data_IF_711881091942
#
_entry.id   IF_711881091942
#
_cell.length_a   1.000
_cell.length_b   1.000
_cell.length_c   1.000
_cell.angle_alpha   90.00
_cell.angle_beta   90.00
_cell.angle_gamma   90.00
#
_symmetry.space_group_name_H-M   'P 1'
#
loop_
_entity.id
_entity.type
_entity.pdbx_description
1 polymer ?
#
# COMPACT_ATOMS: atom_id res chain seq x y z
N UNK A 1 -1.63 -47.58 -30.66
CA UNK A 1 -3.08 -47.28 -31.02
C UNK A 1 -3.73 -47.67 -29.71
N UNK A 2 -3.92 -46.97 -28.89
CA UNK A 2 -4.81 -46.98 -27.83
C UNK A 2 -6.27 -46.70 -27.80
N UNK A 3 -7.08 -47.19 -26.83
CA UNK A 3 -8.47 -46.95 -26.71
C UNK A 3 -8.86 -46.05 -26.05
N UNK A 4 -8.98 -44.68 -26.84
CA UNK A 4 -9.62 -43.85 -26.58
C UNK A 4 -10.66 -42.52 -27.35
N UNK A 5 -10.84 -43.15 -28.58
CA UNK A 5 -11.38 -42.51 -30.06
C UNK A 5 -12.96 -43.11 -30.09
N UNK A 6 -13.54 -43.09 -29.19
CA UNK A 6 -15.06 -43.18 -28.67
C UNK A 6 -15.95 -41.73 -28.51
N UNK A 7 -16.16 -40.67 -29.23
CA UNK A 7 -16.88 -39.80 -28.98
C UNK A 7 -16.80 -38.50 -29.81
N UNK A 8 -16.29 -38.57 -31.29
CA UNK A 8 -16.38 -38.28 -32.23
C UNK A 8 -17.04 -38.83 -33.52
N UNK A 9 -17.85 -38.98 -33.51
CA UNK A 9 -18.90 -39.43 -34.78
C UNK A 9 -20.10 -39.11 -35.16
N UNK A 10 -20.38 -37.96 -35.03
CA UNK A 10 -22.04 -37.47 -35.64
C UNK A 10 -21.95 -36.36 -36.27
N UNK A 11 -22.57 -36.24 -37.76
CA UNK A 11 -22.76 -34.79 -38.52
C UNK A 11 -21.49 -34.11 -38.81
N UNK A 12 -20.56 -34.11 -39.51
CA UNK A 12 -20.84 -33.30 -40.76
C UNK A 12 -21.72 -33.93 -42.08
N UNK A 13 -22.40 -32.91 -42.81
CA UNK A 13 -22.09 -32.75 -44.21
C UNK A 13 -23.27 -31.62 -44.48
N UNK A 14 -23.01 -31.10 -45.54
CA UNK A 14 -23.88 -29.86 -46.48
C UNK A 14 -23.87 -28.60 -45.58
N UNK A 15 -23.90 -27.59 -46.56
CA UNK A 15 -23.33 -27.27 -47.91
C UNK A 15 -23.27 -25.61 -48.16
N UNK A 16 -22.56 -25.18 -48.60
CA UNK A 16 -22.71 -23.72 -48.59
C UNK A 16 -23.17 -23.45 -49.86
N UNK A 17 -23.55 -22.05 -50.32
CA UNK A 17 -24.41 -21.48 -51.33
C UNK A 17 -25.76 -21.26 -51.36
N UNK A 18 -26.53 -20.29 -51.78
CA UNK A 18 -26.46 -18.93 -52.22
C UNK A 18 -27.18 -17.64 -52.26
N UNK A 19 -27.01 -16.61 -52.83
CA UNK A 19 -27.38 -15.53 -52.76
C UNK A 19 -29.51 -15.43 -53.13
N UNK A 20 -29.85 -14.38 -52.53
CA UNK A 20 -29.77 -13.20 -52.86
C UNK A 20 -31.04 -11.92 -52.30
N UNK A 21 -31.08 -11.03 -52.89
CA UNK A 21 -32.63 -9.85 -51.98
C UNK A 21 -33.46 -10.31 -52.48
N UNK A 22 -34.56 -9.08 -51.45
CA UNK A 22 -35.48 -8.29 -51.56
C UNK A 22 -35.79 -7.39 -50.08
N UNK A 23 -35.06 -6.15 -50.82
CA UNK A 23 -35.85 -5.31 -49.85
C UNK A 23 -36.59 -4.27 -50.93
N UNK A 24 -38.01 -4.12 -50.24
CA UNK A 24 -38.87 -3.03 -50.62
C UNK A 24 -40.19 -3.28 -50.05
N UNK A 25 -41.23 -2.50 -49.27
CA UNK A 25 -40.93 -0.59 -48.83
C UNK A 25 -42.65 -0.36 -48.50
N UNK A 26 -42.22 1.00 -48.01
CA UNK A 26 -44.05 1.60 -47.79
C UNK A 26 -45.29 1.19 -46.85
N UNK A 27 -45.47 1.73 -46.09
CA UNK A 27 -45.04 3.23 -45.28
C UNK A 27 -47.05 4.11 -44.99
N UNK A 28 -46.93 5.00 -43.83
CA UNK A 28 -47.59 5.42 -43.58
C UNK A 28 -48.93 5.27 -42.86
N UNK A 29 -50.25 5.84 -42.01
CA UNK A 29 -50.06 7.27 -41.81
C UNK A 29 -50.70 7.28 -40.55
N UNK A 30 -50.16 8.64 -40.19
CA UNK A 30 -51.13 9.55 -39.25
C UNK A 30 -52.65 9.95 -38.82
N UNK A 31 -53.55 9.98 -37.75
CA UNK A 31 -53.57 11.33 -37.27
C UNK A 31 -54.34 11.50 -36.31
N UNK A 32 -54.40 12.41 -35.41
CA UNK A 32 -54.58 12.74 -34.17
C UNK A 32 -56.01 12.57 -33.98
N UNK A 33 -56.37 13.19 -32.78
CA UNK A 33 -57.55 14.37 -32.18
C UNK A 33 -57.31 14.24 -30.60
N UNK A 34 -57.48 15.71 -30.37
CA UNK A 34 -57.58 16.57 -28.81
C UNK A 34 -59.36 15.97 -28.29
N UNK A 35 -59.57 15.71 -26.63
CA UNK A 35 -60.52 16.30 -25.90
C UNK A 35 -60.04 15.79 -24.45
N UNK A 36 -59.62 16.98 -23.53
CA UNK A 36 -60.08 17.55 -23.16
C UNK A 36 -61.71 17.67 -21.86
N UNK A 37 -61.07 18.25 -20.56
CA UNK A 37 -62.40 17.83 -19.57
C UNK A 37 -62.12 16.75 -18.26
N UNK A 38 -61.48 17.17 -17.38
CA UNK A 38 -62.05 18.03 -16.01
C UNK A 38 -62.99 17.53 -15.72
N UNK A 39 -62.56 17.55 -13.96
CA UNK A 39 -63.22 17.75 -12.60
C UNK A 39 -63.81 17.16 -11.86
N UNK A 40 -63.31 17.18 -10.09
CA UNK A 40 -63.07 17.73 -9.34
C UNK A 40 -63.37 17.42 -8.02
N UNK A 41 -62.82 17.68 -7.04
CA UNK A 41 -62.90 18.66 -5.43
C UNK A 41 -64.09 18.01 -4.94
N UNK A 42 -64.31 17.71 -3.56
CA UNK A 42 -63.63 18.95 -2.39
C UNK A 42 -62.84 18.88 -1.51
N UNK A 43 -62.01 19.42 -0.23
CA UNK A 43 -61.98 20.84 -0.04
C UNK A 43 -63.11 20.99 1.55
N UNK A 44 -62.62 21.34 2.37
CA UNK A 44 -62.31 22.57 2.81
C UNK A 44 -61.40 22.86 4.43
N UNK A 45 -60.32 23.35 3.95
CA UNK A 45 -60.26 25.23 4.82
C UNK A 45 -60.71 25.55 6.10
N UNK A 46 -59.90 26.47 6.79
CA UNK A 46 -60.21 27.69 6.36
C UNK A 46 -59.46 28.17 7.66
N UNK A 47 -58.23 28.63 7.42
CA UNK A 47 -57.88 30.49 7.43
C UNK A 47 -57.62 30.78 8.88
N UNK A 48 -56.98 32.05 9.73
CA UNK A 48 -56.44 33.34 9.21
C UNK A 48 -55.06 33.54 9.82
N UNK A 49 -54.17 34.31 9.03
CA UNK A 49 -53.69 35.77 8.75
C UNK A 49 -52.85 36.24 10.39
N UNK A 50 -51.48 36.38 10.20
CA UNK A 50 -50.92 37.56 9.85
C UNK A 50 -50.49 38.65 11.36
N UNK A 51 -49.26 39.00 11.70
CA UNK A 51 -48.57 40.14 11.29
C UNK A 51 -47.02 39.89 12.25
N UNK A 52 -46.33 40.91 11.47
CA UNK A 52 -44.70 41.45 11.74
C UNK A 52 -44.07 41.32 12.90
N UNK A 53 -42.92 41.30 13.68
CA UNK A 53 -42.03 42.36 13.21
C UNK A 53 -40.73 42.48 14.27
N UNK A 54 -39.49 42.44 13.99
CA UNK A 54 -38.77 42.79 14.57
C UNK A 54 -37.75 42.20 15.36
N UNK A 55 -36.54 41.14 15.04
CA UNK A 55 -34.96 41.59 16.03
C UNK A 55 -34.72 42.93 16.06
N UNK A 56 -33.79 42.93 17.36
CA UNK A 56 -32.60 42.65 17.48
C UNK A 56 -31.18 42.67 18.47
N UNK A 57 -30.24 42.11 18.47
CA UNK A 57 -28.89 42.68 18.81
C UNK A 57 -28.45 42.08 20.24
N UNK A 58 -27.15 41.24 19.87
CA UNK A 58 -26.03 41.84 20.31
C UNK A 58 -25.41 42.12 21.67
N UNK A 59 -24.59 41.44 22.70
CA UNK A 59 -23.43 42.31 23.01
C UNK A 59 -22.72 41.40 24.40
N UNK A 60 -21.59 40.75 24.31
CA UNK A 60 -20.90 40.52 25.68
C UNK A 60 -20.36 42.08 26.73
N UNK A 61 -20.24 42.21 27.49
CA UNK A 61 -18.48 41.52 27.42
C UNK A 61 -18.60 40.97 29.17
N UNK A 62 -16.78 40.45 29.14
CA UNK A 62 -15.97 40.91 30.95
C UNK A 62 -16.75 40.86 32.12
N UNK A 63 -16.01 40.20 33.15
CA UNK A 63 -14.61 39.72 33.47
C UNK A 63 -14.68 39.98 35.25
N UNK A 64 -13.58 39.04 35.84
CA UNK A 64 -12.84 40.01 37.28
C UNK A 64 -14.44 39.52 38.54
N UNK A 65 -13.27 39.14 39.86
CA UNK A 65 -12.24 38.80 40.31
C UNK A 65 -12.10 37.90 41.07
N UNK A 66 -10.60 37.19 41.57
CA UNK A 66 -10.17 37.09 43.23
C UNK A 66 -11.10 36.11 44.22
N UNK A 67 -10.97 35.17 44.77
CA UNK A 67 -9.77 35.60 45.58
C UNK A 67 -8.81 34.48 46.52
N UNK A 68 -7.68 34.41 46.12
CA UNK A 68 -6.41 33.95 46.94
C UNK A 68 -6.61 32.60 47.70
N UNK A 69 -5.53 32.04 48.19
CA UNK A 69 -4.36 32.21 48.93
C UNK A 69 -2.62 31.02 48.44
N UNK A 70 -2.21 31.78 48.80
CA UNK A 70 -1.01 32.13 49.36
C UNK A 70 -0.58 30.12 49.72
N UNK A 71 0.98 29.71 49.63
CA UNK A 71 2.94 30.22 49.66
C UNK A 71 3.30 28.75 49.12
N UNK A 72 3.99 28.27 48.80
CA UNK A 72 5.74 29.16 49.01
C UNK A 72 6.55 28.60 47.94
N UNK A 73 7.93 29.01 47.92
CA UNK A 73 8.70 28.80 47.39
C UNK A 73 9.83 28.00 47.46
N UNK A 74 9.89 26.51 46.40
CA UNK A 74 11.57 25.87 46.78
C UNK A 74 12.23 26.04 45.59
N UNK A 75 13.22 26.35 45.66
CA UNK A 75 14.35 26.41 44.28
C UNK A 75 15.16 24.82 44.47
N UNK A 76 14.65 24.08 43.03
CA UNK A 76 14.69 22.99 43.06
C UNK A 76 15.93 22.93 41.68
N UNK A 77 16.85 22.94 41.97
CA UNK A 77 17.94 22.67 40.61
C UNK A 77 17.76 21.64 39.46
N UNK A 78 17.53 22.35 38.34
CA UNK A 78 16.98 21.43 37.08
C UNK A 78 18.38 20.59 36.86
N UNK A 79 18.57 19.05 37.24
CA UNK A 79 19.32 18.54 36.78
C UNK A 79 18.79 18.04 35.24
N UNK A 80 19.99 18.84 34.33
CA UNK A 80 19.46 18.23 33.17
C UNK A 80 19.83 17.26 32.63
N UNK A 81 18.90 15.94 32.88
CA UNK A 81 19.37 14.86 32.69
C UNK A 81 19.58 14.55 31.01
N UNK A 82 20.77 14.26 30.70
CA UNK A 82 20.74 14.68 29.42
C UNK A 82 19.90 12.57 29.34
N UNK A 83 18.80 12.55 28.48
CA UNK A 83 18.92 11.30 27.82
C UNK A 83 19.98 10.38 26.28
N UNK A 84 21.00 9.99 26.93
CA UNK A 84 21.73 8.95 26.06
C UNK A 84 20.51 8.54 25.67
N UNK A 85 19.80 8.57 24.49
CA UNK A 85 19.50 7.72 23.49
C UNK A 85 19.90 6.69 23.18
N UNK A 86 20.02 5.77 23.75
CA UNK A 86 20.61 4.28 23.63
C UNK A 86 19.99 4.09 22.25
N UNK A 87 21.23 3.83 20.97
CA UNK A 87 20.78 3.11 19.89
C UNK A 87 20.49 1.89 19.66
N UNK A 88 18.76 2.01 19.86
CA UNK A 88 18.13 0.95 19.55
C UNK A 88 19.00 0.30 18.44
N UNK A 89 19.52 -1.25 18.33
CA UNK A 89 19.91 -1.75 17.21
C UNK A 89 18.86 -2.22 16.37
N UNK A 90 19.09 -2.48 15.18
CA UNK A 90 17.89 -2.82 14.01
C UNK A 90 17.42 -4.00 14.59
N UNK A 91 17.69 -5.30 14.94
CA UNK A 91 16.69 -6.31 15.30
C UNK A 91 16.03 -5.91 16.75
N UNK A 92 16.36 -4.58 17.50
CA UNK A 92 15.23 -4.10 18.81
C UNK A 92 14.28 -3.54 18.12
N UNK A 93 14.45 -2.51 16.75
CA UNK A 93 13.37 -1.93 16.32
C UNK A 93 12.19 -3.05 15.32
N UNK A 94 13.01 -3.96 15.03
CA UNK A 94 12.09 -4.79 14.09
C UNK A 94 11.46 -5.95 14.87
N UNK A 95 11.94 -6.24 16.04
CA UNK A 95 11.33 -6.95 17.32
C UNK A 95 9.95 -6.24 17.81
N UNK A 96 10.41 -4.91 17.88
CA UNK A 96 9.14 -3.91 18.41
C UNK A 96 7.88 -3.94 17.41
N UNK A 97 8.70 -3.45 16.03
CA UNK A 97 7.47 -3.22 15.10
C UNK A 97 7.01 -4.34 14.59
N UNK A 98 7.57 -5.32 15.02
CA UNK A 98 6.68 -6.75 14.65
C UNK A 98 5.64 -7.38 15.91
N UNK A 99 6.17 -6.87 17.20
CA UNK A 99 5.24 -7.44 18.39
C UNK A 99 4.20 -8.31 17.92
N UNK A 100 3.19 -7.11 17.49
CA UNK A 100 1.78 -8.02 17.10
C UNK A 100 1.83 -9.11 16.01
N UNK A 101 2.24 -8.66 14.86
CA UNK A 101 2.86 -9.74 13.80
C UNK A 101 3.10 -11.10 14.63
N UNK A 102 4.13 -10.63 15.47
CA UNK A 102 5.02 -12.16 15.97
C UNK A 102 3.88 -12.82 16.83
N UNK A 103 3.24 -12.09 17.81
CA UNK A 103 1.79 -12.50 18.48
C UNK A 103 1.07 -13.77 18.03
N UNK A 104 1.02 -13.24 17.03
CA UNK A 104 -0.45 -13.62 16.05
C UNK A 104 -0.23 -14.99 15.06
N UNK A 105 1.38 -14.33 14.82
CA UNK A 105 2.40 -15.96 13.92
C UNK A 105 2.77 -16.73 14.48
N UNK A 106 3.33 -16.43 15.95
CA UNK A 106 3.91 -17.72 17.12
C UNK A 106 3.01 -17.82 17.51
N UNK A 107 1.72 -17.75 17.89
CA UNK A 107 1.15 -18.30 18.53
C UNK A 107 0.28 -19.53 17.81
N UNK A 108 -0.04 -19.40 16.12
CA UNK A 108 -0.41 -20.67 15.46
C UNK A 108 0.77 -21.33 14.94
N UNK A 109 1.58 -21.16 14.60
CA UNK A 109 2.83 -21.83 14.62
C UNK A 109 3.42 -22.77 16.06
N UNK A 110 2.85 -22.23 17.46
CA UNK A 110 3.49 -22.69 18.58
C UNK A 110 2.36 -24.00 18.60
N UNK A 111 0.69 -23.84 18.29
CA UNK A 111 -0.23 -24.36 18.19
C UNK A 111 0.16 -25.59 17.57
N UNK A 112 0.38 -25.46 16.16
CA UNK A 112 1.36 -26.82 15.44
C UNK A 112 2.29 -27.09 15.71
N UNK A 113 3.39 -26.90 16.09
CA UNK A 113 4.68 -27.49 16.84
C UNK A 113 4.27 -28.25 18.06
N UNK A 114 3.17 -27.90 19.16
CA UNK A 114 2.62 -28.86 19.71
C UNK A 114 1.73 -29.91 19.97
N UNK A 115 1.23 -30.03 18.55
CA UNK A 115 0.03 -30.81 17.99
C UNK A 115 0.90 -32.10 17.77
N UNK A 116 2.26 -31.74 16.85
CA UNK A 116 3.24 -32.52 16.07
C UNK A 116 3.61 -33.62 17.12
N UNK A 117 3.88 -35.08 16.30
CA UNK A 117 4.23 -36.29 17.04
C UNK A 117 5.71 -36.82 16.44
N UNK A 118 5.77 -37.01 15.33
CA UNK A 118 6.44 -37.16 14.19
C UNK A 118 6.54 -36.27 12.86
N UNK A 119 7.79 -36.82 12.28
CA UNK A 119 7.78 -35.99 11.15
C UNK A 119 7.21 -36.75 9.76
N UNK A 120 5.45 -37.05 9.67
CA UNK A 120 5.05 -37.42 8.56
C UNK A 120 4.17 -36.34 7.40
N UNK A 121 3.36 -37.19 6.83
CA UNK A 121 2.70 -36.12 5.65
C UNK A 121 1.60 -35.53 6.47
N UNK A 122 0.93 -36.06 7.40
CA UNK A 122 0.20 -35.23 8.08
C UNK A 122 1.02 -33.94 8.84
N UNK A 123 1.60 -34.02 9.07
CA UNK A 123 2.56 -33.24 9.72
C UNK A 123 2.71 -31.62 8.52
N UNK A 124 3.48 -31.86 7.43
CA UNK A 124 3.34 -31.13 5.99
C UNK A 124 2.31 -30.54 5.71
N UNK A 125 1.43 -31.17 5.58
CA UNK A 125 -0.49 -30.40 5.67
C UNK A 125 -0.76 -29.55 6.51
N UNK A 126 -0.49 -29.98 7.55
CA UNK A 126 -0.48 -28.94 8.79
C UNK A 126 0.33 -27.60 8.49
N UNK A 127 1.62 -27.67 8.60
CA UNK A 127 2.52 -26.75 8.13
C UNK A 127 1.87 -26.03 7.38
N UNK A 128 1.50 -26.56 5.70
CA UNK A 128 0.79 -25.98 4.80
C UNK A 128 -0.30 -24.73 4.88
N UNK A 129 -1.33 -25.34 6.14
CA UNK A 129 -2.50 -24.82 6.41
C UNK A 129 -2.17 -23.78 7.62
N UNK A 130 -1.27 -24.09 7.79
CA UNK A 130 -0.46 -22.68 9.16
C UNK A 130 0.18 -21.63 8.50
N UNK A 131 1.22 -21.64 7.33
CA UNK A 131 1.39 -21.33 6.86
C UNK A 131 0.57 -20.17 5.73
N UNK A 132 -0.55 -20.76 4.98
CA UNK A 132 -1.68 -20.13 4.34
C UNK A 132 -2.12 -19.19 5.64
N UNK A 133 -2.83 -20.07 6.42
CA UNK A 133 -3.43 -19.18 7.58
C UNK A 133 -2.70 -17.95 8.02
N UNK A 134 -1.43 -18.02 8.17
CA UNK A 134 -0.42 -16.72 8.47
C UNK A 134 -0.29 -15.77 7.39
N UNK A 135 -0.44 -15.76 6.19
CA UNK A 135 -0.94 -15.01 5.30
C UNK A 135 0.85 -15.24 4.56
N UNK A 136 1.02 -16.67 4.33
CA UNK A 136 2.73 -16.35 3.58
C UNK A 136 2.16 -16.67 2.10
N UNK A 137 1.17 -17.43 1.55
CA UNK A 137 0.64 -17.28 0.15
C UNK A 137 0.81 -18.91 0.76
N UNK A 138 -0.39 -19.47 -0.94
CA UNK A 138 -0.84 -20.45 -0.78
C UNK A 138 0.69 -21.72 -1.62
N UNK A 139 1.14 -20.69 -2.72
CA UNK A 139 2.63 -21.18 -3.82
C UNK A 139 3.56 -21.37 -2.47
N UNK A 140 3.79 -20.57 -1.65
CA UNK A 140 5.08 -20.21 -0.94
C UNK A 140 4.83 -21.37 0.18
N UNK A 141 3.70 -21.85 0.79
CA UNK A 141 3.46 -22.55 1.52
C UNK A 141 3.95 -23.86 1.26
N UNK A 142 3.55 -24.26 -0.22
CA UNK A 142 3.89 -25.63 -0.35
C UNK A 142 5.40 -25.30 -1.22
N UNK A 143 5.95 -24.80 -0.98
CA UNK A 143 7.32 -24.59 -1.81
C UNK A 143 8.06 -24.49 -0.33
N UNK A 144 7.54 -24.08 0.67
CA UNK A 144 8.23 -24.22 1.99
C UNK A 144 8.00 -25.66 2.64
N UNK A 145 7.09 -26.11 2.47
CA UNK A 145 6.50 -27.65 3.06
C UNK A 145 7.43 -28.61 1.79
N UNK A 146 7.73 -28.73 1.19
CA UNK A 146 8.62 -29.41 0.37
C UNK A 146 9.53 -29.51 0.21
N UNK A 147 10.32 -28.15 0.46
CA UNK A 147 11.88 -28.71 0.92
C UNK A 147 12.18 -28.53 2.35
N UNK A 148 11.18 -28.25 3.31
CA UNK A 148 11.53 -28.83 4.26
C UNK A 148 11.25 -30.84 4.44
N UNK A 149 10.61 -30.80 3.53
CA UNK A 149 10.67 -32.61 3.95
C UNK A 149 11.83 -33.04 3.37
N UNK A 150 12.79 -32.27 2.03
CA UNK A 150 13.87 -32.99 2.15
C UNK A 150 14.81 -33.37 3.20
N UNK A 151 14.78 -31.63 3.59
CA UNK A 151 15.82 -31.39 4.46
C UNK A 151 15.77 -32.01 5.56
N UNK A 152 14.68 -31.95 6.55
CA UNK A 152 14.58 -32.87 7.56
C UNK A 152 15.02 -34.37 7.58
N UNK A 153 14.49 -34.79 6.26
CA UNK A 153 15.35 -36.29 5.87
C UNK A 153 16.53 -36.36 6.03
N UNK A 154 17.47 -35.27 5.49
CA UNK A 154 18.90 -34.99 5.15
C UNK A 154 19.24 -34.83 6.69
N UNK A 155 18.78 -33.91 7.23
CA UNK A 155 19.08 -33.33 8.68
C UNK A 155 19.09 -34.21 9.85
N UNK A 156 17.84 -35.06 9.50
CA UNK A 156 17.83 -35.96 10.83
C UNK A 156 17.09 -35.61 11.76
N UNK A 157 16.23 -34.34 11.70
CA UNK A 157 15.66 -33.13 12.63
C UNK A 157 14.45 -34.06 12.94
N UNK A 158 14.56 -34.39 14.65
CA UNK A 158 13.39 -35.50 14.83
C UNK A 158 12.75 -34.44 16.02
N UNK A 159 13.55 -33.59 17.03
CA UNK A 159 13.40 -32.96 18.20
C UNK A 159 12.13 -31.53 17.34
N UNK A 160 11.53 -31.09 18.20
CA UNK A 160 11.10 -29.96 18.19
C UNK A 160 11.27 -28.58 18.14
N UNK A 161 12.79 -28.36 18.29
CA UNK A 161 13.87 -27.46 18.22
C UNK A 161 14.47 -27.48 16.69
N UNK A 162 14.42 -28.67 16.51
CA UNK A 162 15.26 -28.92 15.51
C UNK A 162 14.68 -28.74 13.84
N UNK A 163 13.45 -29.32 14.18
CA UNK A 163 12.49 -29.12 13.28
C UNK A 163 12.28 -27.78 12.98
N UNK A 164 11.92 -26.74 14.06
CA UNK A 164 11.54 -24.88 13.85
C UNK A 164 12.44 -24.58 13.76
N UNK A 165 14.12 -24.92 13.65
CA UNK A 165 14.96 -23.98 13.06
C UNK A 165 15.23 -24.53 12.19
N UNK A 166 15.12 -25.63 11.27
CA UNK A 166 15.38 -25.88 10.04
C UNK A 166 14.19 -24.68 9.06
N UNK A 167 13.02 -24.96 9.27
CA UNK A 167 12.04 -24.20 9.07
C UNK A 167 12.17 -22.59 8.80
N UNK A 168 13.14 -22.10 10.12
CA UNK A 168 13.38 -20.55 9.96
C UNK A 168 14.13 -20.39 8.58
N UNK A 169 15.63 -21.70 8.85
CA UNK A 169 16.39 -21.34 7.93
C UNK A 169 15.83 -21.44 6.84
N UNK A 170 14.98 -22.38 6.19
CA UNK A 170 14.34 -22.53 4.72
C UNK A 170 13.19 -21.12 4.33
N UNK A 171 13.00 -20.29 4.92
CA UNK A 171 12.08 -19.58 5.22
C UNK A 171 13.08 -18.33 4.56
N UNK A 172 14.40 -17.88 5.53
CA UNK A 172 15.33 -17.50 4.73
C UNK A 172 16.09 -17.52 3.71
N UNK A 173 16.06 -18.73 3.42
CA UNK A 173 16.93 -19.66 2.10
C UNK A 173 15.51 -19.33 0.86
N UNK A 174 14.82 -19.55 1.26
CA UNK A 174 13.53 -19.48 0.18
C UNK A 174 13.67 -17.88 -0.82
N UNK A 175 12.97 -16.99 0.99
CA UNK A 175 12.77 -15.98 0.42
C UNK A 175 14.17 -14.87 -0.72
N UNK A 176 15.06 -15.38 0.43
CA UNK A 176 16.35 -14.72 -0.57
C UNK A 176 16.93 -15.79 -2.01
N UNK A 177 16.64 -17.09 -2.10
CA UNK A 177 16.44 -17.40 -3.90
C UNK A 177 15.41 -16.59 -4.33
N UNK A 178 14.11 -16.60 -4.14
CA UNK A 178 13.23 -15.85 -4.97
C UNK A 178 13.84 -14.43 -5.39
N UNK A 179 14.70 -13.79 -5.30
CA UNK A 179 14.61 -12.71 -5.01
C UNK A 179 16.78 -12.50 -5.73
N UNK A 180 17.25 -13.77 -5.91
CA UNK A 180 18.60 -13.69 -6.05
C UNK A 180 19.05 -12.53 -7.79
N UNK A 181 18.03 -12.37 -8.45
CA UNK A 181 18.15 -11.56 -9.57
C UNK A 181 17.50 -10.24 -9.29
N UNK A 182 16.75 -9.79 -8.36
CA UNK A 182 16.01 -8.91 -7.90
C UNK A 182 17.34 -7.85 -7.24
N UNK A 183 17.07 -6.70 -7.88
CA UNK A 183 17.87 -5.42 -7.08
C UNK A 183 17.17 -4.31 -6.26
N UNK A 184 17.33 -5.08 -4.70
CA UNK A 184 16.09 -4.48 -3.15
C UNK A 184 17.16 -2.97 -2.93
N UNK A 185 17.78 -2.75 -3.72
CA UNK A 185 18.68 -1.31 -3.47
C UNK A 185 18.18 -0.18 -4.28
N UNK A 186 17.87 1.01 -3.33
CA UNK A 186 17.73 2.05 -4.47
C UNK A 186 18.35 2.64 -5.31
N UNK A 187 17.43 2.86 -6.80
CA UNK A 187 18.05 3.22 -8.04
C UNK A 187 18.15 4.91 -8.14
N UNK A 188 19.32 5.26 -7.73
CA UNK A 188 19.97 6.84 -8.00
C UNK A 188 20.66 6.81 -9.40
N UNK A 189 20.04 7.92 -9.36
CA UNK A 189 20.84 8.92 -10.52
C UNK A 189 21.89 9.64 -10.17
N UNK A 190 22.71 8.80 -11.11
CA UNK A 190 24.53 9.64 -10.84
C UNK A 190 24.98 10.73 -11.19
N UNK A 191 24.06 10.52 -12.18
CA UNK A 191 24.56 12.29 -13.14
C UNK A 191 23.71 13.28 -12.75
N UNK A 192 22.46 13.39 -11.67
CA UNK A 192 21.11 14.47 -12.21
C UNK A 192 20.77 14.17 -11.07
N UNK A 193 18.93 14.73 -10.54
CA UNK A 193 17.89 14.40 -10.24
C UNK A 193 17.81 13.24 -10.28
N UNK A 194 17.24 11.99 -8.85
CA UNK A 194 16.86 11.02 -9.40
C UNK A 194 15.39 11.39 -8.88
N UNK A 195 14.51 11.25 -9.64
CA UNK A 195 12.87 11.00 -9.75
C UNK A 195 12.66 9.91 -9.20
N UNK A 196 11.70 9.04 -8.23
CA UNK A 196 11.11 8.44 -7.98
C UNK A 196 9.44 8.69 -7.40
N UNK A 197 8.62 7.97 -8.44
CA UNK A 197 7.23 8.10 -8.40
C UNK A 197 6.38 6.58 -6.93
N UNK A 198 5.69 7.61 -6.37
CA UNK A 198 4.97 6.60 -5.61
C UNK A 198 3.85 6.47 -6.02
N UNK A 199 3.71 5.32 -6.12
CA UNK A 199 2.12 4.40 -6.60
C UNK A 199 1.18 3.32 -5.70
N UNK A 200 -0.03 3.09 -5.49
CA UNK A 200 -0.74 2.19 -4.89
C UNK A 200 -2.23 3.48 -3.76
N UNK A 201 -2.96 2.58 -3.36
CA UNK A 201 -4.03 2.96 -3.26
C UNK A 201 -4.23 3.77 -2.24
N UNK A 202 -5.65 4.40 -2.02
CA UNK A 202 -5.56 5.69 -1.05
C UNK A 202 -5.87 4.69 0.64
N UNK A 203 -5.23 5.86 1.39
CA UNK A 203 -5.16 5.13 3.48
C UNK A 203 -3.79 3.93 3.06
N UNK A 204 -2.92 3.32 2.20
CA UNK A 204 -2.13 2.54 2.62
C UNK A 204 -0.43 3.12 2.97
N UNK A 205 -0.34 4.75 3.26
CA UNK A 205 0.55 5.57 3.71
C UNK A 205 1.79 5.67 2.66
N UNK A 206 1.04 6.12 1.43
CA UNK A 206 2.15 6.89 -0.01
C UNK A 206 2.70 8.29 0.89
N UNK A 207 1.53 9.01 0.81
CA UNK A 207 2.39 10.55 1.77
C UNK A 207 2.66 10.34 2.73
N UNK A 208 2.46 9.70 3.99
CA UNK A 208 3.31 9.23 4.88
C UNK A 208 4.65 9.00 4.94
N UNK A 209 4.86 7.45 3.84
CA UNK A 209 6.10 7.19 3.46
C UNK A 209 7.16 8.30 2.45
N UNK A 210 6.42 9.20 1.82
CA UNK A 210 6.96 10.40 1.19
C UNK A 210 7.60 10.80 2.16
N UNK A 211 7.01 11.32 3.28
CA UNK A 211 7.21 12.39 3.92
C UNK A 211 8.53 11.83 4.79
N UNK A 212 8.38 10.61 5.39
CA UNK A 212 10.13 9.79 5.91
C UNK A 212 10.67 9.72 5.26
N UNK A 213 10.64 9.63 4.20
CA UNK A 213 11.63 9.55 3.26
C UNK A 213 12.49 11.15 2.65
N UNK A 214 11.74 12.04 2.28
CA UNK A 214 11.97 13.17 2.59
C UNK A 214 12.74 13.73 3.82
N UNK A 215 12.04 13.08 5.25
CA UNK A 215 13.06 13.87 6.13
C UNK A 215 14.76 13.06 6.68
N UNK A 216 14.76 11.44 6.09
CA UNK A 216 16.12 10.73 5.94
C UNK A 216 16.53 11.43 5.00
N UNK A 217 16.42 11.45 3.91
CA UNK A 217 17.32 11.87 2.96
C UNK A 217 17.97 13.46 2.92
N UNK A 218 17.09 14.41 3.28
CA UNK A 218 17.75 15.95 4.15
C UNK A 218 18.16 15.64 4.98
N UNK A 219 18.39 14.71 6.16
CA UNK A 219 19.13 14.66 7.33
C UNK A 219 20.57 13.63 6.45
N UNK A 220 20.59 13.13 5.43
CA UNK A 220 21.76 12.81 4.92
C UNK A 220 22.73 13.39 4.09
N UNK A 221 21.84 14.79 4.14
CA UNK A 221 22.87 16.08 3.42
C UNK A 221 22.44 15.80 1.24
N UNK A 222 21.16 15.38 1.33
CA UNK A 222 20.73 15.30 0.42
C UNK A 222 19.64 16.89 -0.08
N UNK A 223 19.60 17.10 -1.04
CA UNK A 223 18.59 18.02 -1.52
C UNK A 223 17.42 17.25 -1.74
N UNK A 224 15.95 17.49 -1.44
CA UNK A 224 15.03 16.93 -1.77
C UNK A 224 14.34 17.96 -2.40
N UNK A 225 12.77 17.54 -3.42
CA UNK A 225 11.87 18.23 -3.97
C UNK A 225 10.75 17.17 -3.69
N UNK A 226 9.43 17.80 -3.21
CA UNK A 226 8.30 16.87 -3.61
C UNK A 226 7.36 17.39 -3.94
N UNK A 227 6.64 17.02 -4.93
CA UNK A 227 5.21 16.40 -5.91
C UNK A 227 3.94 16.37 -5.56
N UNK A 228 3.12 17.48 -5.25
CA UNK A 228 2.06 17.08 -4.82
C UNK A 228 1.04 16.89 -6.08
N UNK A 229 0.81 15.72 -6.88
CA UNK A 229 0.36 15.19 -8.06
C UNK A 229 -0.89 14.43 -7.18
N UNK A 230 -0.96 14.08 -5.83
CA UNK A 230 -2.56 13.62 -5.30
C UNK A 230 -3.38 14.80 -5.49
N UNK A 231 -3.61 15.44 -6.68
CA UNK A 231 -4.36 16.99 -6.94
C UNK A 231 -6.27 16.48 -6.39
N UNK A 232 -6.70 14.94 -6.37
CA UNK A 232 -7.71 14.43 -6.58
C UNK A 232 -8.74 14.25 -4.76
N UNK A 233 -7.61 14.46 -3.82
CA UNK A 233 -8.16 13.92 -2.55
C UNK A 233 -7.99 15.44 -1.89
N UNK A 234 -8.92 15.70 -1.57
CA UNK A 234 -8.87 16.70 -0.49
C UNK A 234 -8.15 16.85 0.80
N UNK A 235 -7.44 17.73 0.88
CA UNK A 235 -6.37 17.78 2.11
C UNK A 235 -4.58 16.94 1.33
N UNK A 236 -4.70 16.30 0.53
CA UNK A 236 -3.65 15.85 0.57
C UNK A 236 -2.53 16.47 0.12
N UNK A 237 -2.69 17.64 -0.76
CA UNK A 237 -1.73 18.50 -1.10
C UNK A 237 -0.87 18.96 0.30
N UNK A 238 -2.19 19.63 1.19
CA UNK A 238 -1.92 20.13 2.31
C UNK A 238 -1.07 19.25 3.18
N UNK A 239 -1.69 17.67 3.25
CA UNK A 239 -0.79 16.61 3.85
C UNK A 239 0.56 16.51 3.71
N UNK A 240 1.18 16.58 2.31
CA UNK A 240 2.29 16.67 1.90
C UNK A 240 2.95 17.91 2.33
N UNK A 241 2.79 19.26 1.87
CA UNK A 241 3.04 20.66 2.18
C UNK A 241 3.57 20.34 3.95
N UNK A 242 2.18 19.99 5.10
CA UNK A 242 3.04 19.91 6.27
C UNK A 242 4.47 18.87 6.61
N UNK A 243 4.38 17.51 5.57
CA UNK A 243 5.71 16.99 5.77
C UNK A 243 6.84 17.67 5.03
N UNK A 244 6.32 18.49 3.96
CA UNK A 244 7.88 19.38 3.39
C UNK A 244 8.55 20.38 4.54
N UNK A 245 6.90 20.59 5.18
CA UNK A 245 7.40 22.18 6.25
C UNK A 245 8.44 21.43 7.48
N UNK A 246 7.73 20.26 8.01
CA UNK A 246 8.64 19.78 8.93
C UNK A 246 9.66 18.86 8.87
N UNK A 247 10.18 18.85 7.63
CA UNK A 247 11.03 17.97 6.81
C UNK A 247 11.85 19.20 6.65
N UNK A 248 11.56 20.56 6.50
CA UNK A 248 12.78 21.41 5.60
C UNK A 248 12.91 21.51 4.34
N UNK A 249 11.90 20.51 3.54
CA UNK A 249 11.86 21.09 2.15
C UNK A 249 10.55 21.18 1.40
N UNK A 250 10.84 21.65 0.27
CA UNK A 250 10.23 22.50 -0.64
C UNK A 250 9.36 21.61 -1.26
N UNK A 251 8.18 21.88 -1.43
CA UNK A 251 6.67 21.52 -2.58
C UNK A 251 6.45 21.94 -2.80
N UNK A 252 6.11 21.49 -4.75
CA UNK A 252 6.00 21.85 -5.58
C UNK A 252 4.07 21.24 -5.52
N UNK A 253 3.07 22.03 -5.64
CA UNK A 253 1.54 22.06 -5.63
C UNK A 253 1.05 22.71 -6.53
N UNK A 254 0.18 22.40 -7.57
CA UNK A 254 -1.08 22.93 -8.35
C UNK A 254 -2.00 23.70 -7.47
N UNK A 255 -2.85 24.23 -8.26
CA UNK A 255 -3.87 24.52 -7.25
C UNK A 255 -5.10 23.53 -7.26
N UNK A 256 -5.95 23.71 -6.79
CA UNK A 256 -6.69 22.66 -5.95
C UNK A 256 -7.73 21.63 -8.02
N UNK A 257 -7.40 20.61 -7.84
CA UNK A 257 -7.84 20.03 -9.25
C UNK A 257 -6.99 19.95 -10.12
N UNK A 258 -5.71 20.86 -9.76
CA UNK A 258 -5.19 20.97 -11.17
C UNK A 258 -4.58 19.34 -11.72
N UNK A 259 -4.19 19.55 -12.94
CA UNK A 259 -4.01 18.02 -13.55
C UNK A 259 -2.63 17.27 -12.76
N UNK A 260 -2.41 16.80 -12.61
CA UNK A 260 -1.18 15.89 -11.50
C UNK A 260 -0.08 15.88 -12.53
N UNK A 261 -0.52 15.76 -14.00
CA UNK A 261 0.33 15.66 -14.70
C UNK A 261 1.01 17.57 -15.26
N UNK A 262 0.14 17.87 -15.10
CA UNK A 262 1.06 19.48 -14.93
C UNK A 262 1.81 19.74 -13.37
N UNK A 263 1.03 19.37 -12.56
CA UNK A 263 2.24 19.23 -11.13
C UNK A 263 3.94 18.49 -11.04
N UNK A 264 3.30 17.75 -11.95
CA UNK A 264 5.13 16.52 -12.02
C UNK A 264 6.19 17.38 -13.35
N UNK A 265 5.50 17.81 -13.92
CA UNK A 265 6.31 18.81 -15.05
C UNK A 265 6.38 19.63 -14.61
N UNK A 266 6.39 20.76 -13.61
CA UNK A 266 6.93 21.93 -13.14
C UNK A 266 7.97 21.20 -11.90
N UNK A 267 7.19 20.27 -11.27
CA UNK A 267 8.35 19.64 -10.17
C UNK A 267 9.73 18.97 -11.04
N UNK A 268 9.47 18.21 -12.10
CA UNK A 268 10.69 18.05 -12.36
C UNK A 268 11.49 19.00 -12.90
N UNK A 269 10.87 20.04 -13.69
CA UNK A 269 11.88 20.98 -14.60
C UNK A 269 12.75 22.09 -13.36
N UNK A 270 11.69 22.17 -12.17
CA UNK A 270 12.56 22.76 -11.13
C UNK A 270 13.71 22.23 -10.48
N UNK A 271 13.16 20.39 -10.56
CA UNK A 271 13.95 19.69 -9.92
C UNK A 271 15.54 19.71 -10.69
N UNK A 272 15.28 19.61 -11.98
CA UNK A 272 16.77 19.61 -12.75
C UNK A 272 17.38 21.12 -13.01
N UNK A 273 16.14 21.95 -12.76
CA UNK A 273 16.69 23.60 -13.01
C UNK A 273 17.36 24.19 -12.09
N UNK A 274 16.82 23.65 -10.69
CA UNK A 274 17.92 23.89 -9.39
C UNK A 274 18.73 22.75 -9.09
N UNK A 275 18.77 21.53 -9.56
CA UNK A 275 19.68 20.33 -9.21
C UNK A 275 19.72 20.02 -7.66
N UNK A 276 18.39 19.45 -7.70
CA UNK A 276 17.81 18.62 -6.42
C UNK A 276 18.61 17.40 -6.91
N UNK A 277 19.03 16.82 -5.73
CA UNK A 277 19.61 15.23 -5.75
C UNK A 277 18.78 14.97 -5.77
N UNK A 278 16.93 14.87 -5.89
CA UNK A 278 16.13 13.85 -5.51
C UNK A 278 14.52 14.79 -5.55
N UNK A 279 13.81 14.29 -6.49
CA UNK A 279 12.43 14.45 -6.58
C UNK A 279 11.59 13.61 -6.22
N UNK A 280 10.70 13.53 -5.36
CA UNK A 280 9.48 12.97 -4.81
C UNK A 280 8.10 13.29 -5.61
N UNK A 281 7.27 12.08 -5.91
CA UNK A 281 6.15 12.02 -6.55
C UNK A 281 5.09 11.92 -5.56
N UNK A 282 3.97 11.79 -5.42
CA UNK A 282 3.03 11.13 -4.40
C UNK A 282 1.86 11.65 -5.32
N UNK A 283 1.16 10.27 -5.91
CA UNK A 283 0.24 10.23 -6.83
C UNK A 283 -1.17 10.27 -5.92
N UNK A 284 -2.28 10.31 -6.61
CA UNK A 284 -3.37 9.61 -6.24
C UNK A 284 -3.75 7.70 -6.34
N UNK A 285 -4.58 7.81 -5.41
CA UNK A 285 -4.71 6.08 -5.33
C UNK A 285 -6.04 5.27 -5.56
N UNK A 286 -6.71 5.78 -6.00
CA UNK A 286 -7.79 5.26 -6.53
C UNK A 286 -8.04 4.65 -7.03
N UNK A 287 -7.92 2.94 -6.51
CA UNK A 287 -8.16 1.74 -7.28
C UNK A 287 -9.25 1.57 -8.03
N UNK A 288 -10.40 1.86 -7.35
CA UNK A 288 -12.00 0.97 -7.76
C UNK A 288 -12.27 2.33 -9.58
N UNK A 289 -11.06 3.14 -10.04
CA UNK A 289 -11.48 3.78 -11.13
C UNK A 289 -9.76 3.46 -12.27
N UNK A 290 -9.51 1.47 -12.18
CA UNK A 290 -8.38 1.64 -12.51
C UNK A 290 -7.26 2.09 -13.80
N UNK A 291 -8.83 1.81 -15.14
CA UNK A 291 -8.13 2.43 -16.46
C UNK A 291 -7.39 3.49 -16.40
N UNK A 292 -8.59 4.72 -15.82
CA UNK A 292 -8.10 6.00 -15.80
C UNK A 292 -6.45 6.24 -14.54
N UNK A 293 -6.93 5.50 -13.30
CA UNK A 293 -5.44 5.91 -12.85
C UNK A 293 -3.81 5.02 -13.30
N UNK A 294 -4.05 4.37 -13.84
CA UNK A 294 -3.16 3.33 -15.25
C UNK A 294 -2.65 5.20 -16.29
N UNK A 295 -3.71 5.39 -17.05
CA UNK A 295 -3.43 6.37 -18.23
C UNK A 295 -2.69 7.44 -17.55
N UNK A 296 -2.96 8.23 -16.26
CA UNK A 296 -2.60 9.42 -15.56
C UNK A 296 -0.99 9.10 -14.90
N UNK A 297 -1.15 7.89 -14.80
CA UNK A 297 0.66 7.18 -14.08
C UNK A 297 1.33 7.49 -15.65
N UNK A 298 0.58 6.59 -16.92
CA UNK A 298 1.50 6.79 -17.70
C UNK A 298 1.69 7.81 -18.49
N UNK A 299 0.42 8.85 -18.09
CA UNK A 299 1.01 10.33 -18.54
C UNK A 299 1.90 10.95 -17.94
N UNK A 300 1.99 10.69 -16.49
CA UNK A 300 3.65 11.29 -15.21
C UNK A 300 4.22 10.80 -15.82
N UNK A 301 4.42 9.79 -16.02
CA UNK A 301 5.89 8.83 -16.55
C UNK A 301 6.45 9.34 -18.04
N UNK A 302 5.58 9.47 -19.48
CA UNK A 302 5.86 9.95 -20.30
C UNK A 302 6.72 11.70 -20.46
N UNK A 303 6.03 12.08 -19.13
CA UNK A 303 6.30 13.67 -18.64
C UNK A 303 7.90 13.80 -18.39
N UNK A 304 7.84 13.25 -17.42
CA UNK A 304 9.33 12.84 -16.29
C UNK A 304 10.42 12.18 -17.69
N UNK A 305 10.12 11.43 -18.58
CA UNK A 305 10.87 10.59 -19.16
C UNK A 305 11.75 11.94 -20.69
N UNK A 306 10.56 12.63 -20.87
CA UNK A 306 10.85 13.97 -21.66
C UNK A 306 11.65 14.68 -20.95
N UNK A 307 11.52 14.96 -19.95
CA UNK A 307 12.70 15.86 -19.08
C UNK A 307 13.96 15.51 -18.77
N UNK A 308 14.04 14.14 -18.06
CA UNK A 308 14.68 13.45 -17.89
C UNK A 308 14.87 11.84 -18.48
N UNK A 309 15.37 12.03 -19.49
CA UNK A 309 15.18 10.76 -20.63
C UNK A 309 15.91 9.34 -19.69
N UNK A 310 15.37 8.71 -18.31
CA UNK A 310 15.97 7.32 -18.07
C UNK A 310 14.91 7.86 -16.68
N UNK A 311 14.22 8.18 -16.33
CA UNK A 311 13.54 8.63 -15.31
C UNK A 311 12.05 8.00 -15.22
N UNK A 312 11.31 7.59 -14.67
CA UNK A 312 11.37 7.90 -13.15
C UNK A 312 12.52 6.78 -13.16
N UNK A 313 13.26 7.03 -12.17
CA UNK A 313 14.43 5.52 -11.42
C UNK A 313 13.99 4.61 -10.82
N UNK A 314 13.17 5.02 -9.98
CA UNK A 314 12.15 4.30 -9.10
C UNK A 314 10.50 4.50 -9.08
N UNK A 315 10.10 3.44 -8.92
CA UNK A 315 8.40 3.45 -8.85
C UNK A 315 8.18 2.80 -7.87
N UNK A 316 8.11 2.91 -6.82
CA UNK A 316 7.48 2.56 -5.37
C UNK A 316 6.22 2.12 -4.82
N UNK A 317 6.30 0.93 -5.27
CA UNK A 317 4.59 0.53 -4.57
C UNK A 317 4.36 0.10 -3.23
N UNK A 318 3.32 1.29 -2.97
CA UNK A 318 3.29 1.30 -1.14
C UNK A 318 2.02 0.36 -0.69
N UNK A 319 2.22 -0.38 0.01
CA UNK A 319 1.18 -1.47 -0.30
C UNK A 319 1.24 -1.59 1.80
N UNK A 320 -0.29 -2.01 2.02
CA UNK A 320 -0.74 -1.80 3.59
C UNK A 320 -0.78 -3.48 3.82
N UNK A 321 0.03 -3.86 5.15
CA UNK A 321 0.32 -5.16 5.31
C UNK A 321 -1.02 -5.77 6.29
N UNK A 322 -1.49 -4.58 7.05
CA UNK A 322 -2.94 -5.08 7.57
C UNK A 322 -4.39 -5.61 6.64
N UNK A 323 -3.93 -5.51 5.44
CA UNK A 323 -4.41 -5.86 4.40
C UNK A 323 -4.46 -7.31 3.97
N UNK A 324 -3.64 -8.09 4.32
CA UNK A 324 -2.84 -9.38 3.70
C UNK A 324 -2.90 -9.35 2.33
N UNK A 325 -3.89 -10.61 2.07
CA UNK A 325 -3.82 -11.37 0.46
C UNK A 325 -4.54 -9.95 -0.72
N UNK A 326 -5.45 -8.83 0.14
CA UNK A 326 -5.95 -7.83 -0.58
C UNK A 326 -4.53 -7.32 -1.08
N UNK A 327 -3.74 -6.59 -0.16
CA UNK A 327 -2.35 -6.22 -0.87
C UNK A 327 -1.42 -6.81 -2.60
N UNK A 328 -1.58 -8.16 -1.83
CA UNK A 328 -1.20 -8.80 -2.86
C UNK A 328 -2.06 -8.65 -4.58
N UNK A 329 -3.38 -8.88 -4.32
CA UNK A 329 -4.35 -8.13 -5.34
C UNK A 329 -4.15 -7.20 -6.18
N UNK A 330 -3.24 -6.20 -5.12
CA UNK A 330 -3.83 -4.80 -5.89
C UNK A 330 -2.01 -4.29 -6.43
N UNK A 331 -1.01 -5.30 -5.85
CA UNK A 331 0.02 -5.35 -6.46
C UNK A 331 0.26 -5.70 -7.91
N UNK A 332 -0.83 -7.21 -7.90
CA UNK A 332 -0.69 -7.62 -9.33
C UNK A 332 -1.32 -6.66 -10.43
N UNK A 333 -2.23 -5.96 -9.72
CA UNK A 333 -2.78 -4.78 -10.70
C UNK A 333 -1.67 -3.92 -11.09
N UNK A 334 -1.16 -3.18 -10.27
CA UNK A 334 -0.02 -2.07 -10.58
C UNK A 334 1.48 -2.71 -11.27
N UNK A 335 1.46 -3.94 -10.96
CA UNK A 335 2.99 -4.72 -11.34
C UNK A 335 2.52 -4.34 -13.33
N UNK A 336 1.35 -4.74 -13.71
CA UNK A 336 0.91 -5.22 -15.17
C UNK A 336 0.84 -3.92 -15.75
N UNK A 337 1.16 -2.64 -15.03
CA UNK A 337 0.58 -1.19 -15.68
C UNK A 337 1.51 -0.36 -15.76
N UNK A 338 2.33 -0.04 -14.13
CA UNK A 338 2.90 0.84 -13.81
C UNK A 338 4.84 0.90 -14.10
N UNK A 339 5.34 -0.79 -14.19
CA UNK A 339 6.55 -0.93 -14.64
C UNK A 339 7.39 -0.33 -12.79
N UNK A 340 6.45 -0.85 -11.93
CA UNK A 340 7.09 -1.02 -10.42
C UNK A 340 8.34 -1.75 -10.13
N UNK A 341 9.42 -0.74 -9.72
CA UNK A 341 10.33 -1.26 -9.83
C UNK A 341 11.14 -1.33 -7.78
N UNK A 342 9.60 -1.37 -7.40
CA UNK A 342 9.91 -2.19 -5.25
C UNK A 342 8.91 -1.64 -4.67
N UNK A 343 8.67 -2.39 -3.85
CA UNK A 343 7.61 -2.45 -2.79
C UNK A 343 8.39 -1.74 -1.46
N UNK A 344 7.51 -1.05 -0.83
CA UNK A 344 7.20 -0.25 0.07
C UNK A 344 6.24 -0.90 1.24
N UNK A 345 6.65 -1.51 2.40
CA UNK A 345 5.30 -2.18 3.14
C UNK A 345 5.04 -1.43 4.59
N UNK A 346 3.98 -0.65 4.62
CA UNK A 346 3.11 -0.16 5.31
C UNK A 346 2.99 -0.48 7.12
N UNK A 347 2.59 -0.34 8.11
CA UNK A 347 1.55 -0.51 9.03
C UNK A 347 2.16 -2.03 9.48
N UNK A 348 3.25 -2.28 9.40
CA UNK A 348 3.39 -3.66 10.12
C UNK A 348 3.22 -3.53 11.79
N UNK A 349 3.43 -2.80 12.29
CA UNK A 349 2.74 -2.17 13.66
C UNK A 349 1.26 -2.40 14.08
N UNK A 350 0.88 -2.69 13.23
CA UNK A 350 -0.70 -2.63 13.34
C UNK A 350 -1.54 -4.17 13.33
N UNK A 351 -0.71 -4.93 12.58
CA UNK A 351 -0.91 -6.77 12.08
C UNK A 351 -0.73 -7.58 12.52
N UNK A 352 -1.47 -8.66 12.73
CA UNK A 352 -0.73 -9.83 12.37
C UNK A 352 -0.61 -10.75 11.24
N UNK A 353 -0.87 -10.06 10.00
CA UNK A 353 -0.60 -10.81 9.18
C UNK A 353 0.71 -10.30 8.71
N UNK A 354 2.24 -10.92 9.09
CA UNK A 354 3.35 -10.66 8.87
C UNK A 354 3.74 -11.30 7.71
N UNK A 355 3.03 -12.41 6.57
CA UNK A 355 3.13 -13.88 6.43
C UNK A 355 3.38 -12.87 4.59
N UNK A 356 2.38 -11.83 4.28
CA UNK A 356 2.34 -11.34 3.25
C UNK A 356 3.74 -10.89 2.56
N UNK A 357 4.61 -10.35 3.24
CA UNK A 357 5.90 -9.99 2.57
C UNK A 357 6.26 -11.63 1.86
N UNK A 358 6.19 -12.55 1.93
CA UNK A 358 6.47 -13.40 1.34
C UNK A 358 5.79 -14.11 0.16
N UNK A 359 4.22 -13.96 0.13
CA UNK A 359 3.15 -14.12 -1.20
C UNK A 359 3.44 -13.30 -2.09
N UNK A 360 4.15 -11.99 -1.68
CA UNK A 360 4.55 -10.70 -2.15
C UNK A 360 5.72 -11.14 -3.42
N UNK A 361 6.66 -11.45 -2.43
CA UNK A 361 7.99 -11.36 -2.96
C UNK A 361 7.67 -12.96 -4.19
N UNK A 362 7.18 -13.91 -3.82
CA UNK A 362 6.94 -15.16 -4.77
C UNK A 362 5.99 -14.95 -5.74
N UNK A 363 4.89 -14.60 -5.57
CA UNK A 363 4.29 -14.29 -7.31
C UNK A 363 4.96 -12.69 -7.58
N UNK A 364 4.99 -11.83 -7.22
CA UNK A 364 5.36 -10.49 -7.78
C UNK A 364 7.06 -10.62 -8.62
N UNK A 365 7.61 -11.32 -7.81
CA UNK A 365 9.10 -10.70 -8.55
C UNK A 365 9.73 -9.78 -8.10
N UNK A 366 9.33 -8.91 -7.13
CA UNK A 366 9.43 -7.47 -6.72
C UNK A 366 10.35 -7.26 -4.95
N UNK A 367 11.17 -6.43 -5.44
CA UNK A 367 11.63 -6.63 -4.06
C UNK A 367 11.29 -5.67 -3.07
N UNK A 368 11.42 -6.10 -2.08
CA UNK A 368 10.81 -5.21 -0.89
C UNK A 368 11.63 -4.34 -0.55
N UNK A 369 11.84 -3.38 -0.89
CA UNK A 369 12.90 -2.44 -0.57
C UNK A 369 12.95 -1.33 0.87
N UNK A 370 11.77 -1.33 1.51
CA UNK A 370 11.46 -0.87 2.63
C UNK A 370 10.05 -1.33 3.39
N UNK A 371 10.68 -0.89 4.49
CA UNK A 371 9.37 -1.38 5.81
C UNK A 371 8.90 -0.22 6.62
N UNK A 372 7.67 -0.34 7.04
CA UNK A 372 6.94 0.57 8.10
C UNK A 372 6.66 0.33 9.19
N UNK A 373 7.14 0.45 10.47
CA UNK A 373 6.69 0.04 11.85
C UNK A 373 5.73 1.15 12.50
N UNK A 374 5.51 2.17 11.87
CA UNK A 374 4.49 3.62 12.56
C UNK A 374 4.49 4.69 12.23
N UNK A 375 4.42 5.80 13.02
CA UNK A 375 4.00 7.07 11.95
C UNK A 375 5.24 8.11 11.86
N UNK A 376 6.23 7.77 12.82
CA UNK A 376 7.83 8.81 12.92
C UNK A 376 8.40 8.32 11.74
N UNK A 377 8.99 9.73 11.16
CA UNK A 377 9.99 9.41 10.45
C UNK A 377 11.15 8.02 10.67
N UNK A 378 11.63 7.80 12.22
CA UNK A 378 12.43 7.00 12.23
C UNK A 378 12.01 5.50 12.37
N UNK A 379 10.20 5.36 11.35
CA UNK A 379 9.80 4.26 11.85
C UNK A 379 9.74 3.30 10.72
N UNK A 380 10.31 4.15 9.58
CA UNK A 380 10.80 3.61 8.12
C UNK A 380 12.02 2.67 7.82
N UNK A 381 12.48 1.82 8.10
CA UNK A 381 13.53 0.92 7.77
C UNK A 381 13.75 0.29 6.47
N UNK A 382 14.95 0.47 6.00
CA UNK A 382 15.44 -0.23 4.67
C UNK A 382 15.16 -2.09 5.08
N UNK A 383 14.53 -2.40 4.71
CA UNK A 383 13.98 -3.76 4.43
C UNK A 383 15.08 -5.41 4.58
N UNK A 384 14.76 -5.73 5.63
CA UNK A 384 16.43 -6.65 5.90
C UNK A 384 15.38 -8.15 5.74
N UNK A 385 15.80 -8.92 5.27
CA UNK A 385 14.81 -10.29 5.23
C UNK A 385 15.42 -11.13 6.73
N UNK A 386 16.42 -11.43 6.94
CA UNK A 386 17.00 -12.07 8.10
C UNK A 386 16.44 -11.73 9.51
N UNK A 387 16.35 -9.97 9.24
CA UNK A 387 16.14 -9.38 10.43
C UNK A 387 14.21 -9.88 10.64
N UNK A 388 13.89 -9.54 9.44
CA UNK A 388 12.26 -9.59 9.72
C UNK A 388 12.23 -10.72 10.24
N UNK A 389 12.44 -12.13 9.47
CA UNK A 389 12.12 -13.57 9.40
C UNK A 389 12.66 -13.66 10.82
N UNK A 390 13.89 -13.55 11.16
CA UNK A 390 14.16 -13.85 13.10
C UNK A 390 12.84 -13.02 13.70
N UNK A 391 12.32 -11.78 14.00
CA UNK A 391 11.62 -11.52 14.37
C UNK A 391 10.18 -11.71 14.26
N UNK A 392 9.93 -12.85 13.34
CA UNK A 392 8.63 -13.13 13.38
C UNK A 392 8.60 -14.30 14.14
N UNK A 393 9.91 -14.78 14.15
CA UNK A 393 10.01 -16.44 15.25
C UNK A 393 10.54 -16.01 16.35
N UNK A 394 10.99 -14.93 17.14
CA UNK A 394 11.64 -14.79 18.18
C UNK A 394 11.43 -15.36 19.12
N UNK A 395 9.79 -15.23 19.52
CA UNK A 395 9.05 -16.08 20.59
C UNK A 395 9.41 -17.59 20.34
N UNK A 396 9.24 -17.83 19.06
CA UNK A 396 9.10 -19.00 19.38
C UNK A 396 11.14 -19.85 19.43
N UNK A 397 12.04 -19.18 19.28
CA UNK A 397 13.36 -19.42 19.51
C UNK A 397 13.76 -19.65 20.97
N UNK A 398 13.39 -18.57 21.64
CA UNK A 398 13.10 -17.90 22.95
C UNK A 398 12.61 -18.64 23.98
#
# INVERSE_FOLDING_TARGET
>A
MGLFDIFRKKKTDNQEEESNQQASRVSSESLSDQTSDQLLEEQHDVQSELDKSEAPVVKSPETETETETETETETETETETETETEIESEQQVYNKGLEKTRTGFAARFNKFLANFRSVDEDFFEELEETLVGADVGFDMAIKISDELREEVKLENAKRKEDVRDVIIKKMVDLYEADGVDEDATMHFNANGTTVILFVGVNGVGKTTTIGKLATKYRQQGKSVLLAAADTFRAGATKQLQEWGERAGVPVVAGKEKADPASVVFEAVAKARDEHYDILFVDTAGRLQNNVNLMQELEKMKRIIQREIPDAPHEVLLVLDATTGQNALQQAKLFKDSSDVTGIVLTKMDGTAKGGIVFAIRSEMHLPVKWIGFGEKASDLRVFKPEEFIYSLFKDLIE
#
